data_IF_456809110111
#
_entry.id   IF_456809110111
#
_cell.length_a   1.000
_cell.length_b   1.000
_cell.length_c   1.000
_cell.angle_alpha   90.00
_cell.angle_beta   90.00
_cell.angle_gamma   90.00
#
_symmetry.space_group_name_H-M   'P 1'
#
loop_
_entity.id
_entity.type
_entity.pdbx_description
1 polymer ?
#
# COMPACT_ATOMS: atom_id res chain seq x y z
N UNK A 1 8.15 0.69 -9.96
CA UNK A 1 7.99 -0.56 -9.98
C UNK A 1 7.95 -1.41 -9.20
N UNK A 2 6.29 -2.32 -8.99
CA UNK A 2 6.58 -3.37 -8.33
C UNK A 2 7.07 -4.44 -7.58
N UNK A 3 7.76 -4.01 -6.54
CA UNK A 3 9.07 -4.69 -6.06
C UNK A 3 8.71 -5.99 -5.99
N UNK A 4 7.30 -6.48 -5.02
CA UNK A 4 7.20 -7.58 -4.08
C UNK A 4 5.59 -7.58 -3.60
N UNK A 5 5.08 -8.74 -4.12
CA UNK A 5 3.94 -9.20 -4.00
C UNK A 5 4.22 -10.77 -3.16
N UNK A 6 3.23 -10.94 -1.88
CA UNK A 6 2.86 -12.05 -1.18
C UNK A 6 1.18 -12.27 -1.21
N UNK A 7 1.25 -13.37 -1.28
CA UNK A 7 -0.64 -13.80 -0.52
C UNK A 7 -0.13 -14.94 0.71
N UNK A 8 -0.75 -14.09 1.69
CA UNK A 8 -0.77 -14.46 3.24
C UNK A 8 -2.28 -14.68 3.85
N UNK A 9 -2.29 -15.31 4.45
CA UNK A 9 -3.85 -16.00 5.50
C UNK A 9 -3.73 -14.66 6.71
N UNK A 10 -5.10 -14.14 6.94
CA UNK A 10 -5.45 -12.92 7.94
C UNK A 10 -6.17 -13.81 8.88
N UNK A 11 -5.78 -13.65 10.09
CA UNK A 11 -6.76 -13.66 11.14
C UNK A 11 -8.22 -12.66 11.50
N UNK A 12 -9.02 -12.79 12.04
CA UNK A 12 -10.41 -11.75 12.19
C UNK A 12 -9.74 -10.31 12.36
N UNK A 13 -9.17 -9.72 13.19
CA UNK A 13 -8.29 -8.24 13.00
C UNK A 13 -6.96 -7.83 12.21
N UNK A 14 -6.73 -8.96 11.29
CA UNK A 14 -5.85 -8.41 10.45
C UNK A 14 -6.21 -7.73 9.30
N UNK A 15 -5.73 -6.95 8.35
CA UNK A 15 -5.81 -6.18 7.11
C UNK A 15 -5.68 -7.35 5.97
N UNK A 16 -7.24 -6.92 5.38
CA UNK A 16 -7.60 -8.34 4.08
C UNK A 16 -6.32 -8.26 2.99
N UNK A 17 -5.86 -6.87 2.94
CA UNK A 17 -4.77 -6.17 1.92
C UNK A 17 -3.90 -5.39 2.25
N UNK A 18 -2.60 -5.30 2.67
CA UNK A 18 -1.78 -4.39 2.72
C UNK A 18 -0.59 -4.12 1.78
N UNK A 19 -1.02 -2.65 1.09
CA UNK A 19 0.23 -2.07 0.44
C UNK A 19 0.73 -1.34 1.43
N UNK A 20 2.45 -1.48 0.78
CA UNK A 20 3.22 -0.18 0.89
C UNK A 20 4.10 0.20 -0.08
N UNK A 21 3.55 2.32 0.11
CA UNK A 21 4.18 2.52 -0.72
C UNK A 21 5.97 3.08 0.17
N UNK A 22 6.95 2.57 -0.46
CA UNK A 22 8.37 2.80 0.45
C UNK A 22 9.09 4.09 -0.27
N UNK A 23 9.09 5.19 0.53
CA UNK A 23 9.84 6.36 0.02
C UNK A 23 10.78 6.70 0.07
N UNK A 24 11.32 6.38 -1.29
CA UNK A 24 12.88 6.31 -1.37
C UNK A 24 13.75 7.73 -1.64
N UNK A 25 14.79 8.00 -1.61
CA UNK A 25 15.72 9.10 -2.10
C UNK A 25 16.71 8.55 -3.21
N UNK A 26 17.31 9.10 -3.94
CA UNK A 26 18.24 8.55 -4.93
C UNK A 26 19.41 7.64 -4.80
N UNK A 27 19.45 7.64 -3.74
CA UNK A 27 20.83 6.74 -3.18
C UNK A 27 20.02 5.36 -2.92
N UNK A 28 18.51 5.27 -2.74
CA UNK A 28 17.93 3.96 -2.44
C UNK A 28 17.32 3.65 -0.72
N UNK A 29 17.64 4.86 0.02
CA UNK A 29 17.48 4.90 1.41
C UNK A 29 15.86 5.12 1.79
N UNK A 30 14.85 4.45 2.34
CA UNK A 30 13.91 4.53 2.61
C UNK A 30 13.81 5.97 3.82
N UNK A 31 13.19 6.88 3.70
CA UNK A 31 13.01 7.99 4.10
C UNK A 31 11.49 8.27 5.17
N UNK A 32 10.63 7.44 4.21
CA UNK A 32 9.10 7.07 4.83
C UNK A 32 8.51 5.98 4.08
N UNK A 33 7.28 6.17 4.32
CA UNK A 33 6.15 4.75 4.34
C UNK A 33 4.57 6.01 4.05
N UNK A 34 4.28 5.17 3.52
CA UNK A 34 2.78 5.00 3.22
C UNK A 34 2.38 3.84 3.07
N UNK A 35 1.57 3.47 3.94
CA UNK A 35 0.36 2.20 4.52
C UNK A 35 -0.71 2.00 4.46
N UNK A 36 -1.05 1.00 3.53
CA UNK A 36 -2.42 0.84 3.36
C UNK A 36 -3.41 0.31 3.53
N UNK A 37 -4.03 -0.30 5.13
CA UNK A 37 -4.60 -1.42 5.95
C UNK A 37 -5.71 -1.48 4.81
N UNK A 38 -6.20 -2.48 4.46
CA UNK A 38 -7.73 -2.69 3.55
C UNK A 38 -8.52 -3.91 4.69
N UNK A 39 -9.41 -3.75 6.05
CA UNK A 39 -10.36 -4.63 5.91
C UNK A 39 -11.51 -4.80 5.26
N UNK A 40 -12.28 -5.21 5.72
CA UNK A 40 -13.74 -6.31 4.96
C UNK A 40 -14.40 -4.59 4.72
N UNK A 41 -15.28 -3.66 5.48
CA UNK A 41 -15.75 -2.53 5.33
C UNK A 41 -15.11 -0.86 4.72
N UNK A 42 -13.68 -1.08 5.34
CA UNK A 42 -12.69 -0.03 5.37
C UNK A 42 -11.37 -0.03 5.01
N UNK A 43 -10.86 0.65 4.58
CA UNK A 43 -9.21 1.02 4.58
C UNK A 43 -8.62 2.61 4.94
N UNK A 44 -7.65 2.19 5.77
CA UNK A 44 -7.11 3.22 6.42
C UNK A 44 -5.58 3.78 5.59
N UNK A 45 -5.34 4.37 5.66
CA UNK A 45 -3.80 5.09 5.12
C UNK A 45 -3.59 5.79 6.12
N UNK A 46 -2.04 5.34 6.40
CA UNK A 46 -1.55 5.60 7.47
C UNK A 46 0.22 6.44 6.71
N UNK A 47 0.88 7.39 7.63
CA UNK A 47 2.10 7.85 6.70
C UNK A 47 3.15 7.18 7.71
N UNK A 48 4.14 7.18 8.18
CA UNK A 48 5.14 7.05 8.75
C UNK A 48 6.34 7.37 8.32
N UNK A 49 7.49 8.19 9.18
CA UNK A 49 8.85 8.65 8.68
C UNK A 49 9.77 8.09 9.23
N UNK A 50 10.77 8.28 8.61
CA UNK A 50 12.51 7.98 9.36
C UNK A 50 12.43 8.21 11.13
N UNK A 51 11.95 9.23 11.75
CA UNK A 51 12.03 9.48 13.00
C UNK A 51 11.20 8.80 13.74
N UNK A 52 10.59 7.89 13.74
CA UNK A 52 10.11 6.20 14.07
C UNK A 52 8.94 7.03 15.44
N UNK A 53 8.30 8.42 15.11
CA UNK A 53 7.23 9.11 16.27
C UNK A 53 5.91 8.56 16.20
N UNK A 54 6.09 7.12 15.39
CA UNK A 54 4.26 6.36 15.04
C UNK A 54 3.62 7.01 13.88
N UNK A 55 3.00 6.07 13.39
CA UNK A 55 2.17 6.53 12.17
C UNK A 55 0.96 7.63 12.14
N UNK A 56 0.75 8.25 11.04
CA UNK A 56 -0.34 9.16 11.52
C UNK A 56 -1.29 8.89 10.11
N UNK A 57 -2.33 8.75 10.49
CA UNK A 57 -3.91 8.59 9.59
C UNK A 57 -4.06 10.00 8.71
N UNK A 58 -3.69 9.19 7.82
CA UNK A 58 -3.85 10.09 6.33
C UNK A 58 -5.25 10.23 5.99
N UNK A 59 -5.94 8.91 5.86
CA UNK A 59 -7.36 9.06 5.25
C UNK A 59 -7.89 7.50 5.43
N UNK A 60 -8.95 8.02 5.89
CA UNK A 60 -10.14 6.47 5.82
C UNK A 60 -11.41 6.43 4.65
N UNK A 61 -11.23 5.47 4.19
CA UNK A 61 -12.16 5.44 2.99
C UNK A 61 -12.69 3.62 2.84
N UNK A 62 -13.56 3.68 1.87
CA UNK A 62 -14.11 2.78 1.27
C UNK A 62 -12.78 1.63 0.91
N UNK A 63 -12.69 0.24 1.40
CA UNK A 63 -11.77 -0.76 1.30
C UNK A 63 -11.95 -1.39 0.00
N UNK A 64 -12.37 -0.79 -1.00
CA UNK A 64 -12.66 -1.22 -2.67
C UNK A 64 -11.00 -0.98 -3.31
N UNK A 65 -11.01 -1.77 -4.06
CA UNK A 65 -9.66 -2.18 -4.92
C UNK A 65 -9.51 0.03 -5.85
N UNK A 66 -10.40 0.22 -6.36
CA UNK A 66 -10.37 1.45 -6.60
C UNK A 66 -10.13 2.52 -5.91
N UNK A 67 -10.49 2.55 -4.91
CA UNK A 67 -10.39 3.78 -3.87
C UNK A 67 -8.60 3.63 -3.42
N UNK A 68 -8.58 2.27 -3.02
CA UNK A 68 -6.98 1.74 -2.68
C UNK A 68 -5.69 2.32 -3.93
N UNK A 69 -5.79 1.96 -4.98
CA UNK A 69 -5.68 2.71 -6.17
C UNK A 69 -5.15 3.99 -6.23
N UNK A 70 -6.33 4.79 -5.70
CA UNK A 70 -6.32 6.57 -5.59
C UNK A 70 -5.20 6.89 -4.89
N UNK A 71 -5.63 6.42 -3.56
CA UNK A 71 -4.79 6.36 -2.56
C UNK A 71 -3.00 6.24 -2.98
N UNK A 72 -2.63 4.91 -3.41
CA UNK A 72 -1.57 4.46 -3.73
C UNK A 72 -0.84 5.54 -4.74
N UNK A 73 -1.70 5.86 -6.09
CA UNK A 73 -1.59 6.28 -6.91
C UNK A 73 -1.00 8.11 -6.68
N UNK A 74 -1.61 8.54 -5.60
CA UNK A 74 -1.07 9.96 -4.85
C UNK A 74 0.30 10.07 -4.71
N UNK A 75 0.64 9.12 -3.54
CA UNK A 75 1.51 8.85 -3.32
C UNK A 75 2.79 8.49 -3.61
N UNK A 76 2.46 7.47 -4.53
CA UNK A 76 3.32 6.87 -5.59
C UNK A 76 4.24 7.48 -7.02
N UNK A 77 5.77 7.47 -7.19
CA UNK A 77 6.56 7.93 -7.89
C UNK A 77 7.33 6.56 -8.16
N UNK A 78 7.11 6.24 -9.38
CA UNK A 78 7.45 5.08 -10.13
C UNK A 78 9.06 4.71 -10.51
N UNK A 79 9.74 6.09 -10.23
CA UNK A 79 10.94 6.03 -10.38
C UNK A 79 12.06 5.67 -9.48
N UNK A 80 11.45 6.36 -8.72
CA UNK A 80 11.90 6.07 -7.23
C UNK A 80 11.55 5.22 -6.10
N UNK A 81 9.87 4.78 -5.57
CA UNK A 81 9.34 4.17 -4.91
C UNK A 81 9.14 2.92 -4.94
N UNK A 82 9.30 2.58 -3.89
CA UNK A 82 8.82 0.55 -4.19
C UNK A 82 7.66 0.29 -3.78
N UNK A 83 7.06 -0.19 -4.35
CA UNK A 83 5.35 -0.85 -3.94
C UNK A 83 5.48 -2.32 -3.55
N UNK A 84 5.21 -2.43 -2.41
CA UNK A 84 5.23 -4.39 -2.19
C UNK A 84 3.33 -4.17 -1.34
N UNK A 85 3.02 -5.38 -1.93
CA UNK A 85 1.80 -5.86 -1.54
C UNK A 85 1.76 -6.91 -0.74
N UNK A 86 1.22 -7.04 0.25
CA UNK A 86 0.99 -8.33 1.10
C UNK A 86 -0.71 -8.55 1.06
N UNK A 87 -1.56 -10.02 0.97
CA UNK A 87 -2.60 -9.70 1.17
C UNK A 87 -3.22 -11.55 1.14
N UNK A 88 -4.35 -11.12 0.87
CA UNK A 88 -5.28 -12.75 0.86
C UNK A 88 -5.29 -12.70 -0.85
N UNK A 89 -5.44 -13.66 -1.35
CA UNK A 89 -5.04 -14.05 -2.79
C UNK A 89 -5.94 -13.25 -3.65
N UNK A 90 -7.56 -13.63 -3.70
CA UNK A 90 -8.49 -12.59 -4.16
C UNK A 90 -7.80 -10.96 -4.43
N UNK A 91 -7.57 -10.86 -3.11
CA UNK A 91 -7.31 -9.01 -2.80
C UNK A 91 -5.91 -8.33 -3.73
N UNK A 92 -4.75 -9.58 -3.50
CA UNK A 92 -3.86 -9.35 -3.95
C UNK A 92 -4.06 -9.13 -5.70
N UNK A 93 -4.47 -10.67 -6.09
CA UNK A 93 -5.28 -10.21 -7.57
C UNK A 93 -5.48 -9.20 -8.30
N UNK A 94 -7.06 -8.52 -7.58
CA UNK A 94 -7.24 -7.69 -7.95
C UNK A 94 -6.55 -6.27 -7.87
N UNK A 95 -6.02 -6.18 -7.14
CA UNK A 95 -4.73 -5.10 -6.82
C UNK A 95 -4.06 -5.16 -7.80
N UNK A 96 -3.20 -6.18 -8.13
CA UNK A 96 -2.61 -6.38 -8.88
C UNK A 96 -2.54 -5.74 -10.37
N UNK A 97 -3.73 -6.44 -10.97
CA UNK A 97 -4.15 -6.29 -12.35
C UNK A 97 -4.64 -5.29 -12.66
N UNK A 98 -4.92 -4.33 -11.68
CA UNK A 98 -5.04 -3.07 -11.72
C UNK A 98 -4.51 -1.92 -11.77
N UNK A 99 -3.34 -2.12 -10.47
CA UNK A 99 -2.23 -1.42 -10.34
C UNK A 99 -1.19 -1.44 -12.08
N UNK A 100 -1.13 -2.25 -12.80
CA UNK A 100 -0.37 -2.93 -13.70
C UNK A 100 -0.83 -2.06 -15.41
N UNK A 101 -2.07 -1.44 -14.94
CA UNK A 101 -2.65 -0.81 -16.16
C UNK A 101 -2.80 0.54 -15.57
N UNK A 102 -2.57 0.84 -14.43
CA UNK A 102 -2.60 2.59 -13.70
C UNK A 102 -1.27 3.10 -13.65
N UNK A 103 -0.36 2.07 -12.67
CA UNK A 103 0.77 2.84 -11.99
C UNK A 103 2.19 1.79 -12.98
N UNK A 104 1.98 0.99 -14.32
CA UNK A 104 2.85 0.69 -14.60
C UNK A 104 3.35 1.51 -16.45
#
# INVERSE_FOLDING_TARGET
MIKYAEYTRHSMTEPLLLVYVYKKVEDGKVISTFRVNVYKNMAVAIYEDDKLQGGEVVDVFPGTTEHVLRVVERYYQKEVDDLVVFGEKSYVDSFLEKAEERLG
#
